data_IF_774328662466
#
_entry.id   IF_774328662466
#
_cell.length_a   1.000
_cell.length_b   1.000
_cell.length_c   1.000
_cell.angle_alpha   90.00
_cell.angle_beta   90.00
_cell.angle_gamma   90.00
#
_symmetry.space_group_name_H-M   'P 1'
#
loop_
_entity.id
_entity.type
_entity.pdbx_description
1 polymer ?
#
# COMPACT_ATOMS: atom_id res chain seq x y z
N UNK A 1 -16.41 -16.17 -18.35
CA UNK A 1 -16.10 -14.66 -16.96
C UNK A 1 -16.43 -13.88 -17.75
N UNK A 2 -17.56 -13.52 -16.85
CA UNK A 2 -19.02 -12.25 -16.62
C UNK A 2 -18.16 -11.14 -16.71
N UNK A 3 -17.47 -10.01 -17.26
CA UNK A 3 -16.64 -8.97 -16.71
C UNK A 3 -17.78 -7.65 -16.03
N UNK A 4 -17.69 -7.26 -14.41
CA UNK A 4 -18.26 -6.52 -13.99
C UNK A 4 -18.44 -5.21 -14.86
N UNK A 5 -19.47 -4.77 -15.05
CA UNK A 5 -20.01 -3.25 -16.01
C UNK A 5 -18.88 -1.97 -15.44
N UNK A 6 -19.27 -1.33 -16.05
CA UNK A 6 -18.10 -0.25 -15.76
C UNK A 6 -18.75 0.12 -14.70
N UNK A 7 -17.51 0.76 -13.88
CA UNK A 7 -18.27 1.62 -12.62
C UNK A 7 -19.04 0.63 -11.28
N UNK A 8 -19.11 -0.87 -11.13
CA UNK A 8 -19.89 -1.50 -10.37
C UNK A 8 -19.01 -1.72 -9.36
N UNK A 9 -17.82 -1.33 -9.05
CA UNK A 9 -16.91 -1.14 -7.69
C UNK A 9 -17.18 0.17 -7.12
N UNK A 10 -17.20 0.88 -7.87
CA UNK A 10 -17.22 2.34 -7.44
C UNK A 10 -18.36 2.80 -6.87
N UNK A 11 -19.64 2.04 -7.38
CA UNK A 11 -21.10 2.32 -6.73
C UNK A 11 -21.12 1.41 -5.94
N UNK A 12 -20.34 0.04 -5.22
CA UNK A 12 -20.60 -0.32 -4.21
C UNK A 12 -19.83 0.18 -3.29
N UNK A 13 -18.53 0.67 -3.55
CA UNK A 13 -17.62 1.26 -2.55
C UNK A 13 -18.87 2.97 -2.35
N UNK A 14 -19.49 3.85 -3.05
CA UNK A 14 -20.28 4.47 -3.04
C UNK A 14 -21.43 4.26 -1.47
N UNK A 15 -21.89 3.30 -1.97
CA UNK A 15 -23.01 2.57 -1.09
C UNK A 15 -22.35 2.13 0.40
N UNK A 16 -21.36 1.87 0.60
CA UNK A 16 -20.40 1.01 1.94
C UNK A 16 -20.01 2.32 2.56
N UNK A 17 -19.16 3.34 2.24
CA UNK A 17 -18.97 4.39 2.32
C UNK A 17 -20.26 4.93 3.19
N UNK A 18 -21.40 5.35 2.29
CA UNK A 18 -22.56 6.66 3.19
C UNK A 18 -23.26 5.29 3.98
N UNK A 19 -23.21 3.88 4.34
CA UNK A 19 -23.46 2.85 4.46
C UNK A 19 -23.15 3.08 6.54
N UNK A 20 -21.40 3.22 6.15
CA UNK A 20 -20.97 3.41 7.15
C UNK A 20 -20.57 5.00 8.11
N UNK A 21 -21.37 5.69 7.30
CA UNK A 21 -21.29 7.23 7.81
C UNK A 21 -19.98 7.69 7.60
N UNK A 22 -18.88 7.52 6.46
CA UNK A 22 -17.60 8.06 6.68
C UNK A 22 -17.61 8.90 5.84
N UNK A 23 -17.04 10.21 5.89
CA UNK A 23 -16.98 11.10 4.72
C UNK A 23 -15.52 11.09 4.34
N UNK A 24 -15.06 11.55 3.22
CA UNK A 24 -14.17 11.81 2.10
C UNK A 24 -13.29 10.46 2.23
N UNK A 25 -13.36 9.55 2.53
CA UNK A 25 -12.79 8.29 2.19
C UNK A 25 -12.66 7.37 0.79
N UNK A 26 -11.67 7.45 0.11
CA UNK A 26 -11.93 6.97 -1.30
C UNK A 26 -11.57 5.68 -1.63
N UNK A 27 -11.97 5.13 -2.74
CA UNK A 27 -11.20 4.12 -2.31
C UNK A 27 -9.56 3.50 -3.37
N UNK A 28 -8.86 4.48 -3.55
CA UNK A 28 -7.41 4.42 -3.95
C UNK A 28 -6.75 4.82 -2.15
N UNK A 29 -7.78 5.66 -1.50
CA UNK A 29 -6.65 5.97 0.49
C UNK A 29 -6.76 4.39 0.76
N UNK A 30 -7.32 3.17 0.38
CA UNK A 30 -7.02 2.12 0.76
C UNK A 30 -5.92 1.28 0.19
N UNK A 31 -5.49 1.55 -1.13
CA UNK A 31 -4.01 1.29 -1.92
C UNK A 31 -2.97 2.14 -1.02
N UNK A 32 -3.07 2.86 -0.42
CA UNK A 32 -2.46 4.50 0.43
C UNK A 32 -2.09 3.46 1.61
N UNK A 33 -2.80 3.46 2.07
CA UNK A 33 -2.98 2.68 3.46
C UNK A 33 -2.25 1.21 3.31
N UNK A 34 -2.56 0.46 2.66
CA UNK A 34 -1.61 -1.11 2.81
C UNK A 34 -0.43 -1.01 2.35
N UNK A 35 0.04 -0.02 1.36
CA UNK A 35 1.74 0.59 0.88
C UNK A 35 2.30 0.68 2.50
N UNK A 36 1.49 1.65 2.50
CA UNK A 36 2.04 2.09 4.21
C UNK A 36 2.45 1.31 5.15
N UNK A 37 0.96 0.05 5.71
CA UNK A 37 1.50 -0.96 6.45
C UNK A 37 2.54 -2.19 5.73
N UNK A 38 3.03 -1.75 4.36
CA UNK A 38 3.92 -3.19 3.65
C UNK A 38 5.35 -2.16 4.25
N UNK A 39 5.54 -1.13 4.40
CA UNK A 39 6.89 -0.66 4.67
C UNK A 39 6.79 -0.37 6.09
N UNK A 40 5.72 -0.39 7.04
CA UNK A 40 5.82 -1.06 7.97
C UNK A 40 6.31 -1.91 8.52
N UNK A 41 5.91 -2.80 8.11
CA UNK A 41 6.13 -4.66 8.70
C UNK A 41 7.75 -4.81 7.63
N UNK A 42 8.40 -4.08 6.92
CA UNK A 42 9.40 -3.64 6.78
C UNK A 42 9.96 -4.54 5.19
N UNK A 43 8.95 -4.47 4.42
CA UNK A 43 9.30 -4.99 2.87
C UNK A 43 9.87 -3.65 2.27
N UNK A 44 10.85 -4.49 1.28
CA UNK A 44 11.52 -3.59 0.42
C UNK A 44 10.42 -2.99 -0.96
N UNK A 45 10.91 -1.87 -1.41
CA UNK A 45 10.53 -1.46 -2.44
C UNK A 45 9.76 -1.95 -3.30
N UNK A 46 10.98 -2.88 -4.34
CA UNK A 46 10.40 -4.46 -4.95
C UNK A 46 9.01 -5.06 -4.15
N UNK A 47 9.11 -5.17 -3.33
CA UNK A 47 8.52 -6.35 -2.82
C UNK A 47 7.33 -5.76 -2.54
N UNK A 48 7.10 -4.74 -2.16
CA UNK A 48 6.00 -3.71 -1.92
C UNK A 48 5.34 -3.61 -3.72
N UNK A 49 5.88 -3.01 -4.78
CA UNK A 49 5.89 -2.73 -5.75
C UNK A 49 5.07 -3.81 -6.90
N UNK A 50 5.57 -5.55 -6.64
CA UNK A 50 4.97 -6.45 -7.04
C UNK A 50 3.55 -6.43 -6.58
N UNK A 51 3.41 -6.41 -4.96
CA UNK A 51 2.11 -6.76 -4.31
C UNK A 51 1.29 -6.25 -4.64
N UNK A 52 1.54 -4.21 -5.04
CA UNK A 52 1.08 -3.45 -5.34
C UNK A 52 0.36 -2.89 -7.10
N UNK A 53 0.90 -3.74 -7.56
CA UNK A 53 0.63 -3.46 -8.76
C UNK A 53 1.29 -2.25 -9.69
N UNK A 54 2.79 -1.74 -9.01
CA UNK A 54 3.27 -0.44 -9.36
C UNK A 54 3.64 -0.70 -10.29
N UNK A 55 3.47 -0.27 -11.73
CA UNK A 55 4.61 -0.13 -12.69
C UNK A 55 6.13 0.40 -12.59
N UNK A 56 6.31 1.72 -12.15
CA UNK A 56 6.70 2.65 -11.69
C UNK A 56 7.46 2.91 -10.19
N UNK A 57 8.13 2.54 -9.69
CA UNK A 57 8.67 2.18 -8.09
C UNK A 57 8.68 3.77 -7.54
N UNK A 58 9.07 4.78 -8.54
CA UNK A 58 9.10 6.02 -8.24
C UNK A 58 7.98 6.62 -7.20
N UNK A 59 6.68 6.35 -7.80
CA UNK A 59 5.62 6.48 -6.87
C UNK A 59 5.34 5.47 -5.05
N UNK A 60 6.66 5.00 -4.58
CA UNK A 60 6.84 4.68 -3.61
C UNK A 60 7.60 4.58 -2.63
N UNK A 61 8.61 5.96 -3.38
CA UNK A 61 9.87 6.56 -2.84
C UNK A 61 9.26 7.55 -2.11
N UNK A 62 7.56 7.88 -1.69
CA UNK A 62 6.73 9.05 -0.59
C UNK A 62 6.86 8.12 0.67
N UNK A 63 7.06 6.43 0.69
CA UNK A 63 6.75 5.92 1.97
C UNK A 63 8.09 5.25 2.15
N UNK A 64 9.16 5.77 1.51
CA UNK A 64 10.42 5.08 2.08
C UNK A 64 11.08 6.36 3.58
N UNK A 65 10.36 6.25 4.48
CA UNK A 65 10.74 6.87 5.32
C UNK A 65 11.74 6.03 6.19
N UNK A 66 13.30 5.76 5.49
CA UNK A 66 14.45 5.57 5.84
C UNK A 66 14.47 6.09 7.02
N UNK A 67 14.38 5.25 7.84
CA UNK A 67 14.58 5.37 9.20
C UNK A 67 16.07 4.60 9.61
N UNK A 68 17.23 5.44 10.04
CA UNK A 68 18.50 4.98 10.26
C UNK A 68 18.55 3.90 11.23
N UNK A 69 18.20 4.07 12.07
CA UNK A 69 17.88 2.72 12.88
C UNK A 69 17.52 0.99 12.24
N UNK A 70 16.40 1.24 11.22
CA UNK A 70 15.74 -0.07 10.69
C UNK A 70 17.10 -0.67 9.83
N UNK A 71 18.08 0.46 9.03
CA UNK A 71 19.06 0.20 8.27
C UNK A 71 20.43 -0.17 9.42
N UNK A 72 20.17 -0.05 10.30
CA UNK A 72 21.73 -0.35 11.14
C UNK A 72 20.85 -1.97 11.83
N UNK A 73 19.61 -1.92 12.34
CA UNK A 73 19.44 -3.76 12.58
C UNK A 73 19.52 -4.74 11.37
N UNK A 74 19.09 -4.06 9.95
CA UNK A 74 19.47 -4.94 9.02
C UNK A 74 20.85 -5.20 8.48
N UNK A 75 21.28 -4.36 8.70
CA UNK A 75 23.10 -4.70 8.96
C UNK A 75 23.56 -5.72 10.10
N UNK A 76 23.00 -5.47 11.11
CA UNK A 76 23.29 -6.19 12.16
C UNK A 76 22.81 -7.56 12.17
N UNK A 77 21.60 -8.05 11.41
CA UNK A 77 21.23 -9.04 10.98
C UNK A 77 22.22 -10.02 9.84
N UNK A 78 22.26 -8.94 9.23
CA UNK A 78 23.63 -9.95 8.23
C UNK A 78 24.76 -9.88 8.55
N UNK A 79 25.29 -9.85 9.81
CA UNK A 79 26.57 -9.82 10.25
C UNK A 79 26.83 -10.69 11.10
N UNK A 80 25.57 -11.57 11.08
CA UNK A 80 25.65 -12.31 12.42
C UNK A 80 25.42 -13.87 11.72
N UNK A 81 24.92 -13.82 10.66
CA UNK A 81 24.83 -15.28 9.72
C UNK A 81 26.25 -15.51 9.37
#
# INVERSE_FOLDING_TARGET
MQQSPPGAVRQAWDRLIKRAGIEDLRLHDLRHEAVSRFFEYGLTVPEVALISGHRDPRMLSRYTHLRPEKVAEKLAKATVG
#
